data_IF_009876885025
#
_entry.id   IF_009876885025
#
_cell.length_a   1.000
_cell.length_b   1.000
_cell.length_c   1.000
_cell.angle_alpha   90.00
_cell.angle_beta   90.00
_cell.angle_gamma   90.00
#
_symmetry.space_group_name_H-M   'P 1'
#
loop_
_entity.id
_entity.type
_entity.pdbx_description
1 polymer ?
#
# COMPACT_ATOMS: atom_id res chain seq x y z
N UNK A 1 -37.35 -11.21 -4.85
CA UNK A 1 -36.57 -10.24 -3.77
C UNK A 1 -35.41 -9.40 -5.08
N UNK A 2 -36.02 -8.43 -5.23
CA UNK A 2 -34.71 -7.35 -6.42
C UNK A 2 -33.59 -6.99 -5.68
N UNK A 3 -32.19 -7.46 -6.08
CA UNK A 3 -31.37 -6.94 -5.22
C UNK A 3 -31.21 -5.36 -4.80
N UNK A 4 -30.27 -4.67 -4.50
CA UNK A 4 -30.03 -3.71 -3.94
C UNK A 4 -29.84 -2.39 -5.28
N UNK A 5 -29.84 -1.41 -5.43
CA UNK A 5 -30.02 -0.67 -6.71
C UNK A 5 -27.93 -0.63 -6.38
N UNK A 6 -27.27 -0.42 -7.95
CA UNK A 6 -26.41 -0.23 -8.11
C UNK A 6 -25.53 0.94 -7.37
N UNK A 7 -26.40 1.93 -6.69
CA UNK A 7 -26.18 3.08 -6.13
C UNK A 7 -26.04 2.73 -4.55
N UNK A 8 -27.09 2.36 -4.36
CA UNK A 8 -26.47 1.50 -2.89
C UNK A 8 -25.66 0.62 -2.50
N UNK A 9 -25.71 -0.40 -3.50
CA UNK A 9 -24.23 -1.38 -3.41
C UNK A 9 -23.17 -0.59 -3.70
N UNK A 10 -22.91 0.51 -4.16
CA UNK A 10 -22.13 1.28 -3.98
C UNK A 10 -21.70 1.66 -2.87
N UNK A 11 -22.51 2.42 -2.21
CA UNK A 11 -22.46 2.88 -0.99
C UNK A 11 -22.00 2.30 -0.05
N UNK A 12 -22.39 1.03 0.16
CA UNK A 12 -22.39 -0.11 1.11
C UNK A 12 -21.07 -0.21 0.72
N UNK A 13 -20.19 -0.47 -0.45
CA UNK A 13 -18.97 -0.69 -0.05
C UNK A 13 -18.04 0.34 0.05
N UNK A 14 -18.64 1.46 0.13
CA UNK A 14 -17.71 2.66 0.38
C UNK A 14 -17.30 2.54 2.09
N UNK A 15 -18.83 2.51 2.71
CA UNK A 15 -18.82 2.22 4.23
C UNK A 15 -18.05 0.98 4.33
N UNK A 16 -18.08 0.07 3.95
CA UNK A 16 -17.32 -1.59 4.24
C UNK A 16 -15.82 -1.04 4.48
N UNK A 17 -14.96 -0.13 3.20
CA UNK A 17 -13.93 0.30 3.02
C UNK A 17 -13.20 1.45 4.02
N UNK A 18 -14.01 2.22 4.31
CA UNK A 18 -14.24 3.52 5.76
C UNK A 18 -14.09 2.45 6.78
N UNK A 19 -15.21 1.70 6.82
CA UNK A 19 -15.03 0.62 8.34
C UNK A 19 -13.28 -0.11 8.10
N UNK A 20 -13.45 -0.70 7.35
CA UNK A 20 -12.25 -1.50 7.40
C UNK A 20 -10.70 -0.09 7.46
N UNK A 21 -10.86 0.65 6.50
CA UNK A 21 -9.38 1.67 7.19
C UNK A 21 -9.44 1.88 8.34
N UNK A 22 -11.29 2.18 9.19
CA UNK A 22 -10.85 2.91 10.55
C UNK A 22 -10.37 1.67 11.45
N UNK A 23 -10.97 0.72 11.55
CA UNK A 23 -10.43 -0.39 12.59
C UNK A 23 -8.77 -0.82 12.16
N UNK A 24 -8.59 -0.53 11.19
CA UNK A 24 -6.87 -0.30 10.90
C UNK A 24 -6.36 0.41 11.48
N UNK A 25 -7.22 1.26 11.08
CA UNK A 25 -5.81 2.54 11.02
C UNK A 25 -5.97 3.19 12.56
N UNK A 26 -7.05 3.33 13.31
CA UNK A 26 -7.11 3.89 14.57
C UNK A 26 -7.65 2.84 15.99
N UNK A 27 -7.98 1.60 15.40
CA UNK A 27 -7.85 0.32 16.62
C UNK A 27 -9.24 0.69 17.27
N UNK A 28 -8.87 0.31 18.55
CA UNK A 28 -9.70 0.33 19.52
C UNK A 28 -10.12 1.80 19.74
N UNK A 29 -9.61 3.39 19.56
CA UNK A 29 -10.06 4.25 20.22
C UNK A 29 -10.48 5.00 18.59
N UNK A 30 -10.98 4.15 17.44
CA UNK A 30 -11.82 4.51 16.32
C UNK A 30 -12.70 5.29 17.06
N UNK A 31 -13.75 4.82 17.58
CA UNK A 31 -15.00 5.37 17.61
C UNK A 31 -14.87 6.76 18.70
N UNK A 32 -13.61 6.64 19.76
CA UNK A 32 -13.60 8.29 20.43
C UNK A 32 -13.00 9.58 19.28
N UNK A 33 -11.75 8.92 18.69
CA UNK A 33 -11.35 9.41 17.52
C UNK A 33 -12.72 10.17 16.23
N UNK A 34 -13.18 9.69 16.01
CA UNK A 34 -14.34 9.52 15.30
C UNK A 34 -15.66 10.50 15.55
N UNK A 35 -15.76 10.17 16.82
CA UNK A 35 -16.84 11.06 17.68
C UNK A 35 -16.08 12.65 17.54
N UNK A 36 -15.35 12.64 17.99
CA UNK A 36 -13.77 14.18 18.67
C UNK A 36 -14.35 14.93 17.28
N UNK A 37 -13.94 14.49 15.88
CA UNK A 37 -13.79 15.05 15.02
C UNK A 37 -15.18 15.03 14.01
N UNK A 38 -15.87 14.43 14.36
CA UNK A 38 -18.02 15.02 13.76
C UNK A 38 -18.18 16.00 14.22
N UNK A 39 -17.74 15.70 16.04
CA UNK A 39 -18.32 17.21 16.67
C UNK A 39 -17.42 18.73 16.17
N UNK A 40 -16.54 18.31 15.74
CA UNK A 40 -15.60 19.71 15.12
C UNK A 40 -16.13 20.03 13.23
N UNK A 41 -15.99 18.98 12.92
CA UNK A 41 -16.33 19.43 11.73
C UNK A 41 -17.66 19.79 10.80
N UNK A 42 -18.74 19.04 11.68
CA UNK A 42 -19.61 19.15 11.51
C UNK A 42 -20.86 19.83 12.19
N UNK A 43 -21.79 20.07 11.83
CA UNK A 43 -22.55 21.25 12.69
C UNK A 43 -23.57 20.61 13.36
N UNK A 44 -23.92 20.77 14.70
CA UNK A 44 -24.68 20.07 15.56
C UNK A 44 -25.70 19.55 14.72
N UNK A 45 -26.35 18.19 15.29
CA UNK A 45 -27.16 17.04 14.11
C UNK A 45 -26.88 17.00 13.42
N UNK A 46 -26.07 17.26 12.57
CA UNK A 46 -25.57 16.57 10.97
C UNK A 46 -25.32 14.90 11.42
N UNK A 47 -25.83 13.96 10.39
CA UNK A 47 -25.62 12.84 10.24
C UNK A 47 -24.71 12.70 8.76
N UNK A 48 -23.46 13.07 9.59
CA UNK A 48 -22.43 13.01 8.27
C UNK A 48 -22.31 11.05 7.79
N UNK A 49 -21.90 10.94 6.45
CA UNK A 49 -21.85 9.60 6.13
C UNK A 49 -20.28 8.99 6.11
N UNK A 50 -20.33 8.04 6.38
CA UNK A 50 -18.62 7.24 7.08
C UNK A 50 -17.82 7.81 6.04
N UNK A 51 -17.63 7.75 5.01
CA UNK A 51 -16.84 8.44 3.83
C UNK A 51 -16.33 9.51 4.29
N UNK A 52 -17.43 11.15 4.47
CA UNK A 52 -17.24 11.94 5.09
C UNK A 52 -16.43 12.07 6.26
N UNK A 53 -16.87 11.52 7.48
CA UNK A 53 -15.91 11.55 8.58
C UNK A 53 -14.87 10.79 8.57
N UNK A 54 -14.35 9.94 7.83
CA UNK A 54 -13.31 9.30 7.24
C UNK A 54 -12.45 9.99 6.28
N UNK A 55 -12.49 10.85 5.97
CA UNK A 55 -11.66 11.20 5.02
C UNK A 55 -11.00 13.01 5.52
N UNK A 56 -11.15 13.64 6.47
CA UNK A 56 -10.40 14.31 7.48
C UNK A 56 -9.48 13.71 8.55
N UNK A 57 -10.01 12.54 9.02
CA UNK A 57 -8.82 11.29 9.17
C UNK A 57 -7.87 10.81 8.76
N UNK A 58 -7.86 10.61 7.50
CA UNK A 58 -7.26 9.90 6.05
C UNK A 58 -6.55 11.33 5.87
N UNK A 59 -7.00 12.24 5.65
CA UNK A 59 -5.83 13.44 5.80
C UNK A 59 -4.74 13.87 7.17
N UNK A 60 -5.52 13.62 8.30
CA UNK A 60 -4.63 14.13 9.53
C UNK A 60 -3.38 12.69 9.64
N UNK A 61 -4.21 11.53 9.36
CA UNK A 61 -3.19 10.44 8.99
C UNK A 61 -2.03 10.80 8.42
N UNK A 62 -2.06 10.89 7.01
CA UNK A 62 -1.37 11.06 6.17
C UNK A 62 0.00 12.01 6.13
N UNK A 63 -0.71 13.02 6.72
CA UNK A 63 -0.05 14.33 7.39
C UNK A 63 1.11 14.38 8.73
N UNK A 64 0.46 13.24 9.52
CA UNK A 64 1.41 13.08 10.48
C UNK A 64 2.45 11.97 10.44
N UNK A 65 1.89 10.98 8.82
CA UNK A 65 2.97 9.84 8.51
C UNK A 65 3.77 10.62 7.53
N UNK A 66 3.66 11.88 7.14
CA UNK A 66 4.70 12.54 6.01
C UNK A 66 5.47 13.50 7.21
N UNK A 67 5.42 13.70 8.14
CA UNK A 67 6.38 14.01 9.46
C UNK A 67 5.76 15.59 9.66
N UNK A 68 5.01 15.58 9.42
CA UNK A 68 4.03 17.01 9.74
C UNK A 68 3.76 17.11 11.10
N UNK A 69 4.51 18.37 11.70
CA UNK A 69 3.89 18.48 12.89
C UNK A 69 2.73 18.31 13.68
N UNK A 70 2.36 18.15 14.94
CA UNK A 70 1.17 18.00 15.65
C UNK A 70 0.40 19.64 15.19
N UNK A 71 1.17 20.68 15.30
CA UNK A 71 0.33 22.03 15.73
C UNK A 71 0.24 22.38 14.40
N UNK A 72 0.77 21.73 13.50
CA UNK A 72 0.35 22.35 12.01
C UNK A 72 -0.93 21.59 11.41
N UNK A 73 -0.89 19.91 11.97
CA UNK A 73 -1.84 19.12 11.72
C UNK A 73 -2.83 19.97 11.93
N UNK A 74 -3.04 20.08 13.09
CA UNK A 74 -4.21 20.79 14.04
C UNK A 74 -4.80 22.29 13.10
N UNK A 75 -4.34 22.89 12.64
CA UNK A 75 -4.12 24.50 12.18
C UNK A 75 -5.41 23.95 10.42
N UNK A 76 -4.46 22.83 10.24
CA UNK A 76 -4.83 22.10 8.57
C UNK A 76 -6.57 21.99 8.72
N UNK A 77 -6.55 21.10 9.80
CA UNK A 77 -8.14 20.24 10.05
C UNK A 77 -9.13 21.20 10.63
N UNK A 78 -8.31 22.23 11.66
CA UNK A 78 -9.40 23.74 11.58
C UNK A 78 -9.92 24.34 10.29
N UNK A 79 -8.51 24.47 9.65
CA UNK A 79 -9.14 25.02 8.29
C UNK A 79 -10.51 24.08 7.46
N UNK A 80 -10.74 22.73 7.65
CA UNK A 80 -11.34 21.75 6.74
C UNK A 80 -12.65 22.12 7.46
N UNK A 81 -13.20 22.99 8.72
CA UNK A 81 -14.49 23.16 9.32
C UNK A 81 -15.82 24.24 8.53
N UNK A 82 -14.74 25.08 7.77
CA UNK A 82 -15.85 25.34 6.55
C UNK A 82 -16.19 24.76 5.58
N UNK A 83 -15.27 23.94 4.77
CA UNK A 83 -15.68 22.27 4.01
C UNK A 83 -17.17 21.43 4.33
N UNK A 84 -16.91 21.53 5.95
CA UNK A 84 -18.08 20.10 6.30
C UNK A 84 -18.99 21.52 7.43
N UNK A 85 -19.47 22.56 6.75
CA UNK A 85 -20.49 23.51 7.34
C UNK A 85 -20.53 23.75 8.73
N UNK A 86 -18.85 23.18 9.52
CA UNK A 86 -18.58 23.89 10.80
C UNK A 86 -18.38 25.33 10.82
N UNK A 87 -18.66 25.97 11.83
CA UNK A 87 -18.68 27.49 11.84
C UNK A 87 -16.99 28.34 12.53
N UNK A 88 -16.09 26.72 12.77
CA UNK A 88 -14.48 26.72 13.40
C UNK A 88 -14.98 26.31 14.51
N UNK A 89 -14.99 25.74 15.23
CA UNK A 89 -14.20 24.99 16.71
C UNK A 89 -12.89 24.78 16.43
N UNK A 90 -12.18 24.85 17.47
CA UNK A 90 -10.95 24.30 18.26
C UNK A 90 -10.61 22.93 18.27
N UNK A 91 -9.95 22.25 17.86
CA UNK A 91 -9.33 20.76 18.40
C UNK A 91 -8.55 20.91 19.97
N UNK A 92 -8.95 20.16 20.80
CA UNK A 92 -7.99 19.93 21.36
C UNK A 92 -6.93 19.06 21.31
N UNK A 93 -5.35 19.49 21.79
CA UNK A 93 -4.53 18.91 22.25
C UNK A 93 -4.55 17.27 22.17
N UNK A 94 -5.19 17.18 23.16
CA UNK A 94 -5.95 15.73 23.70
C UNK A 94 -6.55 14.92 22.07
N UNK A 95 -6.96 15.53 21.28
CA UNK A 95 -7.72 14.64 19.73
C UNK A 95 -6.62 14.21 19.45
N UNK A 96 -5.85 15.13 18.85
CA UNK A 96 -4.65 14.31 18.32
C UNK A 96 -3.55 14.21 18.40
N UNK A 97 -3.20 14.05 20.22
CA UNK A 97 -2.59 13.18 20.57
C UNK A 97 -3.41 11.83 21.06
N UNK A 98 -4.88 11.82 21.05
CA UNK A 98 -5.04 10.31 21.19
C UNK A 98 -5.22 9.71 19.10
N UNK A 99 -4.92 10.17 18.66
CA UNK A 99 -5.00 9.85 17.01
C UNK A 99 -3.11 9.81 16.95
N UNK A 100 -2.60 10.41 17.58
CA UNK A 100 -1.21 10.37 17.13
C UNK A 100 -0.74 8.69 17.82
N UNK A 101 -1.52 8.74 19.15
CA UNK A 101 -1.21 7.43 20.15
C UNK A 101 -1.58 6.58 19.46
N UNK A 102 -3.19 6.39 19.03
CA UNK A 102 -3.70 5.50 17.93
C UNK A 102 -2.51 4.96 16.65
N UNK A 103 -1.80 5.96 15.95
CA UNK A 103 -1.37 5.70 14.72
C UNK A 103 0.22 5.62 14.85
N UNK A 104 0.66 5.46 15.95
CA UNK A 104 1.90 4.99 17.01
C UNK A 104 2.39 3.91 17.58
N UNK A 105 1.01 3.24 18.47
CA UNK A 105 0.64 2.64 19.25
C UNK A 105 -0.23 1.59 18.81
N UNK A 106 0.00 1.35 17.44
CA UNK A 106 -0.83 0.52 16.59
C UNK A 106 0.83 -0.60 15.94
N UNK A 107 1.25 -1.37 17.05
CA UNK A 107 2.45 -2.54 16.40
C UNK A 107 1.98 -2.89 14.98
N UNK A 108 2.83 -3.36 14.55
CA UNK A 108 3.14 -3.83 12.95
C UNK A 108 2.20 -3.11 11.87
N UNK A 109 2.17 -1.88 11.67
CA UNK A 109 1.34 -1.15 10.32
C UNK A 109 2.48 -0.35 10.18
N UNK A 110 3.85 -1.39 9.72
CA UNK A 110 4.97 -0.29 8.85
C UNK A 110 4.03 0.07 7.10
N UNK A 111 2.44 -0.13 6.92
CA UNK A 111 1.92 -0.07 5.83
C UNK A 111 1.52 1.51 6.02
N UNK A 112 1.43 2.24 7.25
CA UNK A 112 0.38 3.20 7.51
C UNK A 112 0.55 4.62 6.72
N UNK A 113 1.10 4.61 5.56
CA UNK A 113 1.57 5.81 4.72
C UNK A 113 0.59 5.67 3.82
N UNK A 114 1.29 4.40 3.26
CA UNK A 114 0.28 3.81 1.57
C UNK A 114 -1.21 3.99 1.78
N UNK A 115 -1.45 3.35 2.80
CA UNK A 115 -3.10 3.18 3.68
C UNK A 115 -3.50 4.60 3.64
N UNK A 116 -2.88 5.15 4.78
CA UNK A 116 -3.16 6.54 4.26
C UNK A 116 -3.58 7.39 3.23
N UNK A 117 -2.24 7.75 2.36
CA UNK A 117 -2.36 7.78 1.06
C UNK A 117 -3.60 7.29 0.20
N UNK A 118 -3.71 6.30 -0.22
CA UNK A 118 -4.79 5.39 -0.73
C UNK A 118 -6.16 5.91 -0.58
N UNK A 119 -6.06 5.81 1.08
CA UNK A 119 -7.64 6.14 2.14
C UNK A 119 -8.14 7.72 1.10
N UNK A 120 -6.84 8.45 1.76
CA UNK A 120 -7.25 10.24 1.79
C UNK A 120 -7.51 10.32 0.43
N UNK A 121 -6.76 9.66 -0.94
CA UNK A 121 -6.87 9.91 -2.29
C UNK A 121 -8.02 9.14 -2.67
N UNK A 122 -8.56 8.02 -2.58
CA UNK A 122 -10.18 7.57 -2.89
C UNK A 122 -11.11 8.53 -2.26
N UNK A 123 -10.97 8.95 -0.96
CA UNK A 123 -12.22 9.67 -0.24
C UNK A 123 -12.23 11.33 -0.82
N UNK A 124 -10.70 11.85 -1.14
CA UNK A 124 -10.68 12.53 -1.83
C UNK A 124 -11.50 12.86 -3.12
N UNK A 125 -11.01 12.00 -4.06
CA UNK A 125 -12.17 11.77 -5.15
C UNK A 125 -13.79 11.57 -5.52
N UNK A 126 -13.72 10.89 -4.49
CA UNK A 126 -15.30 10.59 -4.05
C UNK A 126 -15.69 11.88 -3.55
N UNK A 127 -15.08 12.95 -2.88
CA UNK A 127 -15.72 14.18 -2.76
C UNK A 127 -15.67 15.03 -4.11
N UNK A 128 -14.44 15.09 -4.74
CA UNK A 128 -14.92 15.94 -6.04
C UNK A 128 -15.58 15.80 -6.92
N UNK A 129 -15.95 13.93 -7.17
CA UNK A 129 -17.10 13.62 -7.81
C UNK A 129 -18.20 14.15 -7.50
N UNK A 130 -18.20 14.53 -6.03
CA UNK A 130 -20.24 14.95 -5.35
C UNK A 130 -20.05 15.98 -5.61
N UNK A 131 -19.28 16.90 -5.82
CA UNK A 131 -18.75 18.36 -5.95
C UNK A 131 -19.14 18.48 -7.39
N UNK A 132 -18.66 17.94 -8.43
CA UNK A 132 -18.99 17.90 -9.93
C UNK A 132 -20.44 17.42 -10.32
N UNK A 133 -20.50 16.71 -8.92
CA UNK A 133 -22.09 16.12 -9.15
C UNK A 133 -23.08 17.35 -9.08
N UNK A 134 -22.86 18.20 -8.15
CA UNK A 134 -23.81 19.36 -7.63
C UNK A 134 -23.23 20.53 -8.23
N UNK A 135 -22.97 20.63 -9.33
CA UNK A 135 -22.19 21.44 -10.65
C UNK A 135 -21.11 22.47 -10.19
N UNK A 136 -20.66 22.43 -8.49
CA UNK A 136 -19.06 22.67 -8.58
C UNK A 136 -18.43 23.59 -9.65
N UNK A 137 -18.50 24.49 -10.02
CA UNK A 137 -17.33 24.62 -10.65
C UNK A 137 -15.69 24.37 -10.76
N UNK A 138 -14.97 23.86 -11.87
CA UNK A 138 -13.54 23.50 -11.64
C UNK A 138 -12.88 24.52 -10.75
N UNK A 139 -13.14 25.78 -11.30
CA UNK A 139 -11.97 26.83 -10.53
C UNK A 139 -12.16 26.41 -8.89
N UNK A 140 -13.47 26.82 -8.15
CA UNK A 140 -13.65 26.27 -7.00
C UNK A 140 -13.51 24.94 -6.36
N UNK A 141 -13.16 23.96 -7.20
CA UNK A 141 -12.91 23.01 -6.28
C UNK A 141 -11.17 23.36 -7.00
N UNK A 142 -10.65 23.90 -7.52
CA UNK A 142 -8.76 24.05 -7.59
C UNK A 142 -8.83 24.32 -6.24
N UNK A 143 -9.65 25.68 -6.20
CA UNK A 143 -9.59 26.58 -4.69
C UNK A 143 -9.70 25.37 -3.62
N UNK A 144 -10.61 24.24 -3.36
CA UNK A 144 -10.41 23.87 -2.76
C UNK A 144 -9.35 22.65 -2.43
N UNK A 145 -8.63 22.36 -3.65
CA UNK A 145 -7.71 21.71 -3.49
C UNK A 145 -6.00 22.53 -2.63
N UNK A 146 -5.86 23.57 -3.23
CA UNK A 146 -5.15 24.42 -2.88
C UNK A 146 -5.06 24.75 -2.16
N UNK A 147 -6.49 25.49 -1.20
CA UNK A 147 -6.42 26.46 0.09
C UNK A 147 -7.05 25.06 1.28
N UNK A 148 -7.84 24.44 1.08
CA UNK A 148 -8.51 23.20 2.19
C UNK A 148 -7.17 22.22 2.40
N UNK A 149 -6.81 21.23 1.57
CA UNK A 149 -6.05 20.37 1.07
C UNK A 149 -4.46 20.31 1.12
N UNK A 150 -4.28 21.45 0.72
CA UNK A 150 -3.12 21.76 0.48
C UNK A 150 -1.91 20.86 -0.52
N UNK A 151 -2.94 20.94 -1.81
CA UNK A 151 -2.22 20.54 -2.85
C UNK A 151 -1.89 21.37 -4.06
N UNK A 152 -0.62 21.54 -4.04
CA UNK A 152 0.02 23.11 -4.62
C UNK A 152 0.30 22.70 -5.84
N UNK A 153 1.04 21.82 -6.19
CA UNK A 153 1.75 21.68 -7.12
C UNK A 153 0.61 21.23 -8.33
N UNK A 154 0.98 22.55 -9.47
CA UNK A 154 -0.63 22.00 -10.75
C UNK A 154 -0.36 20.89 -11.06
N UNK A 155 0.63 20.03 -11.42
CA UNK A 155 0.17 18.82 -11.93
C UNK A 155 -0.23 17.99 -10.84
N UNK A 156 -0.30 17.72 -9.80
CA UNK A 156 -1.30 17.27 -8.77
C UNK A 156 -2.68 17.66 -8.29
N UNK A 157 -3.03 19.08 -8.84
CA UNK A 157 -3.98 19.87 -8.36
C UNK A 157 -5.08 18.95 -9.99
N UNK A 158 -4.05 19.17 -11.27
CA UNK A 158 -4.77 18.51 -12.55
C UNK A 158 -4.70 16.80 -12.76
N UNK A 159 -4.05 16.07 -12.26
CA UNK A 159 -4.30 14.68 -11.57
C UNK A 159 -5.32 14.34 -11.02
N UNK A 160 -5.66 15.08 -10.19
CA UNK A 160 -6.75 14.97 -8.76
C UNK A 160 -7.96 15.72 -9.60
N UNK A 161 -7.73 16.26 -10.23
CA UNK A 161 -9.31 16.74 -11.31
C UNK A 161 -9.95 15.87 -12.21
N UNK A 162 -8.43 15.74 -13.21
CA UNK A 162 -8.68 14.32 -14.16
C UNK A 162 -9.53 13.19 -13.29
N UNK A 163 -9.12 12.80 -12.15
CA UNK A 163 -9.44 11.59 -11.59
C UNK A 163 -10.74 11.62 -10.90
N UNK A 164 -11.52 12.97 -10.26
CA UNK A 164 -12.36 13.34 -10.00
C UNK A 164 -13.50 13.36 -11.22
N UNK A 165 -13.41 13.84 -12.24
CA UNK A 165 -13.80 13.71 -13.50
C UNK A 165 -14.30 12.41 -14.18
N UNK A 166 -13.47 11.48 -13.79
CA UNK A 166 -13.28 10.56 -14.56
C UNK A 166 -14.21 9.72 -13.94
N UNK A 167 -13.82 9.41 -12.27
CA UNK A 167 -14.72 9.00 -11.28
C UNK A 167 -16.27 9.47 -11.63
N UNK A 168 -16.57 10.69 -11.54
CA UNK A 168 -17.91 11.59 -12.00
C UNK A 168 -18.33 10.93 -13.10
N UNK A 169 -18.04 11.12 -14.03
CA UNK A 169 -18.49 10.41 -15.34
C UNK A 169 -18.57 9.07 -14.91
N UNK A 170 -18.19 7.94 -15.01
CA UNK A 170 -18.09 6.79 -14.44
C UNK A 170 -19.57 6.14 -13.68
N UNK A 171 -20.00 7.41 -12.15
CA UNK A 171 -20.83 7.03 -11.79
C UNK A 171 -22.27 7.45 -12.65
N UNK A 172 -22.01 7.72 -13.56
CA UNK A 172 -23.20 8.09 -14.08
C UNK A 172 -23.50 6.99 -15.45
N UNK A 173 -22.24 6.89 -15.52
CA UNK A 173 -22.01 5.39 -17.07
C UNK A 173 -21.81 3.94 -16.18
N UNK A 174 -23.03 2.88 -16.10
CA UNK A 174 -22.84 1.63 -15.59
C UNK A 174 -21.76 0.82 -16.63
N UNK A 175 -21.04 1.13 -17.53
CA UNK A 175 -20.62 0.62 -18.23
C UNK A 175 -18.92 0.41 -17.66
N UNK A 176 -18.50 1.46 -16.58
CA UNK A 176 -17.44 1.95 -16.19
C UNK A 176 -16.49 2.76 -17.31
N UNK A 177 -16.90 3.38 -18.05
CA UNK A 177 -16.10 3.75 -19.43
C UNK A 177 -14.88 3.04 -19.81
N UNK A 178 -15.51 1.51 -19.88
CA UNK A 178 -15.07 0.38 -20.60
C UNK A 178 -15.10 0.62 -21.89
N UNK A 179 -14.49 0.76 -23.01
CA UNK A 179 -14.90 0.78 -24.37
C UNK A 179 -15.71 -0.72 -24.71
N UNK A 180 -16.21 -0.90 -25.64
CA UNK A 180 -17.13 -2.14 -26.58
C UNK A 180 -15.94 -2.80 -26.74
N UNK A 181 -15.95 -4.28 -26.88
CA UNK A 181 -15.30 -5.04 -27.69
C UNK A 181 -15.72 -5.56 -29.08
N UNK A 182 -15.05 -5.50 -30.08
CA UNK A 182 -15.64 -5.41 -31.50
C UNK A 182 -15.92 -7.42 -31.14
N UNK A 183 -15.57 -7.84 -30.27
CA UNK A 183 -16.79 -8.82 -30.49
C UNK A 183 -17.26 -8.88 -28.68
N UNK A 184 -18.15 -10.26 -29.00
CA UNK A 184 -19.31 -10.96 -27.18
C UNK A 184 -17.85 -11.54 -26.73
N UNK A 185 -17.41 -11.08 -25.71
CA UNK A 185 -16.23 -11.67 -24.70
C UNK A 185 -16.51 -13.07 -24.94
N UNK A 186 -17.73 -13.49 -23.89
CA UNK A 186 -17.83 -15.06 -23.66
C UNK A 186 -17.88 -15.81 -24.50
N UNK A 187 -18.67 -15.31 -25.85
CA UNK A 187 -18.32 -16.24 -27.12
C UNK A 187 -17.21 -16.56 -28.02
N UNK A 188 -16.66 -15.08 -27.67
CA UNK A 188 -14.95 -15.40 -28.32
C UNK A 188 -14.03 -16.12 -27.33
N UNK A 189 -14.31 -16.18 -26.18
CA UNK A 189 -13.65 -16.77 -25.18
C UNK A 189 -13.63 -18.48 -25.32
N UNK A 190 -15.03 -19.05 -25.49
CA UNK A 190 -15.43 -20.13 -25.82
C UNK A 190 -14.83 -20.52 -27.18
N UNK A 191 -15.10 -19.59 -27.92
CA UNK A 191 -14.58 -20.20 -29.23
C UNK A 191 -13.23 -20.40 -29.64
N UNK A 192 -13.03 -20.20 -28.35
CA UNK A 192 -11.23 -19.61 -27.98
C UNK A 192 -10.28 -20.67 -27.44
N UNK A 193 -11.34 -21.99 -26.62
CA UNK A 193 -11.15 -22.57 -25.97
C UNK A 193 -10.40 -21.41 -24.19
N UNK A 194 -11.12 -20.76 -24.21
CA UNK A 194 -10.28 -20.07 -23.17
C UNK A 194 -11.46 -20.30 -21.42
N UNK A 195 -12.93 -20.13 -21.64
CA UNK A 195 -13.74 -20.18 -20.75
C UNK A 195 -13.52 -20.73 -19.22
N UNK A 196 -12.53 -21.75 -19.46
CA UNK A 196 -12.13 -22.33 -17.75
C UNK A 196 -11.02 -21.53 -17.36
N UNK A 197 -10.37 -21.26 -18.29
CA UNK A 197 -9.08 -20.83 -18.09
C UNK A 197 -9.56 -19.12 -17.50
N UNK A 198 -10.37 -18.45 -18.21
CA UNK A 198 -10.68 -17.12 -17.90
C UNK A 198 -11.34 -17.06 -16.53
N UNK A 199 -12.27 -18.01 -16.12
CA UNK A 199 -13.33 -18.65 -14.82
C UNK A 199 -12.09 -18.77 -13.50
N UNK A 200 -11.28 -19.16 -14.24
CA UNK A 200 -10.04 -19.53 -12.78
C UNK A 200 -9.37 -18.30 -12.75
N UNK A 201 -8.99 -17.55 -13.51
CA UNK A 201 -8.01 -16.25 -13.30
C UNK A 201 -9.35 -15.06 -13.14
N UNK A 202 -10.45 -15.35 -12.85
CA UNK A 202 -11.14 -14.43 -12.15
C UNK A 202 -11.33 -14.53 -10.66
N UNK A 203 -10.86 -15.53 -10.80
CA UNK A 203 -10.60 -15.87 -8.95
C UNK A 203 -9.42 -15.32 -8.42
N UNK A 204 -8.60 -14.84 -9.19
CA UNK A 204 -7.27 -13.57 -8.62
C UNK A 204 -8.04 -12.44 -8.43
N UNK A 205 -8.95 -12.36 -9.16
CA UNK A 205 -9.84 -10.53 -8.20
C UNK A 205 -10.95 -10.85 -7.58
N UNK A 206 -10.90 -11.75 -6.46
CA UNK A 206 -11.78 -12.01 -5.70
C UNK A 206 -12.19 -10.33 -5.28
N UNK A 207 -11.53 -9.83 -4.20
CA UNK A 207 -11.74 -8.51 -3.93
C UNK A 207 -12.42 -7.75 -4.76
N UNK A 208 -12.24 -7.45 -5.55
CA UNK A 208 -12.99 -6.83 -7.06
C UNK A 208 -14.10 -7.17 -7.07
N UNK A 209 -14.48 -8.79 -7.25
CA UNK A 209 -15.41 -9.07 -7.47
C UNK A 209 -16.62 -8.73 -6.16
N UNK A 210 -16.38 -8.05 -5.16
CA UNK A 210 -17.33 -7.42 -3.87
C UNK A 210 -17.94 -5.88 -4.08
N UNK A 211 -17.01 -5.72 -5.25
CA UNK A 211 -17.00 -4.08 -5.45
C UNK A 211 -18.83 -3.93 -7.22
N UNK A 212 -19.27 -3.50 -6.92
CA UNK A 212 -20.74 -3.77 -7.53
C UNK A 212 -20.45 -3.21 -9.12
N UNK A 213 -19.48 -2.39 -9.64
CA UNK A 213 -19.59 -1.90 -10.91
C UNK A 213 -18.27 -2.51 -11.65
N UNK A 214 -17.38 -3.18 -11.02
CA UNK A 214 -15.99 -3.94 -10.83
C UNK A 214 -16.12 -4.72 -12.44
N UNK A 215 -17.35 -5.86 -12.13
CA UNK A 215 -17.57 -7.12 -12.61
C UNK A 215 -17.18 -6.94 -13.76
N UNK A 216 -17.68 -6.13 -15.02
CA UNK A 216 -17.10 -6.25 -16.28
C UNK A 216 -15.94 -5.79 -16.59
N UNK A 217 -14.67 -5.18 -15.86
CA UNK A 217 -13.78 -4.71 -15.36
C UNK A 217 -12.71 -6.41 -15.11
N UNK A 218 -13.18 -6.84 -13.89
CA UNK A 218 -13.14 -8.31 -13.76
C UNK A 218 -12.45 -9.17 -14.72
N UNK A 219 -13.98 -9.92 -15.46
CA UNK A 219 -14.30 -9.80 -16.64
C UNK A 219 -12.90 -9.73 -17.79
N UNK A 220 -12.74 -9.06 -18.17
CA UNK A 220 -11.51 -8.67 -19.19
C UNK A 220 -10.22 -8.35 -18.33
N UNK A 221 -10.02 -8.75 -17.18
CA UNK A 221 -8.66 -8.93 -16.48
C UNK A 221 -8.56 -10.12 -16.78
N UNK A 222 -9.35 -10.89 -16.35
CA UNK A 222 -9.28 -12.73 -16.53
C UNK A 222 -9.32 -12.91 -17.91
N UNK A 223 -9.94 -12.38 -18.87
CA UNK A 223 -9.76 -13.12 -20.10
C UNK A 223 -8.41 -12.48 -20.27
N UNK A 224 -7.68 -11.54 -20.19
CA UNK A 224 -6.30 -11.32 -20.73
C UNK A 224 -5.26 -11.83 -20.40
N UNK A 225 -5.74 -12.10 -18.87
CA UNK A 225 -5.54 -13.10 -18.26
C UNK A 225 -4.76 -14.35 -18.94
N UNK A 226 -5.86 -15.05 -19.35
CA UNK A 226 -6.09 -16.24 -20.00
C UNK A 226 -5.48 -16.45 -21.43
N UNK A 227 -6.21 -15.09 -21.74
CA UNK A 227 -5.38 -15.16 -22.96
C UNK A 227 -3.72 -15.12 -23.17
N UNK A 228 -2.95 -14.56 -22.52
CA UNK A 228 -1.33 -14.20 -22.31
C UNK A 228 -1.33 -15.86 -21.86
N UNK A 229 -1.78 -16.69 -21.19
CA UNK A 229 -1.27 -17.81 -20.90
C UNK A 229 -1.21 -18.61 -22.35
N UNK A 230 -2.00 -18.75 -23.01
CA UNK A 230 -2.58 -19.21 -24.01
C UNK A 230 -1.41 -19.16 -25.20
N UNK A 231 -0.92 -17.92 -25.27
CA UNK A 231 -0.12 -17.60 -26.04
C UNK A 231 1.64 -17.84 -25.85
N UNK A 232 1.52 -17.76 -24.46
CA UNK A 232 2.66 -18.09 -23.77
C UNK A 232 2.77 -19.77 -24.35
N UNK A 233 1.82 -20.56 -24.56
CA UNK A 233 1.83 -22.26 -24.69
C UNK A 233 1.53 -22.08 -26.07
N UNK A 234 1.41 -21.21 -26.90
CA UNK A 234 0.75 -21.78 -27.97
C UNK A 234 2.01 -22.03 -29.27
N UNK A 235 2.18 -22.22 -30.22
CA UNK A 235 2.69 -23.04 -31.04
C UNK A 235 2.39 -23.05 -32.54
N UNK A 236 1.21 -22.90 -32.74
CA UNK A 236 0.34 -22.13 -34.43
C UNK A 236 0.40 -20.65 -34.72
N UNK A 237 1.15 -20.55 -35.80
CA UNK A 237 0.98 -19.09 -35.51
C UNK A 237 -0.06 -18.61 -36.46
N UNK A 238 -1.25 -19.53 -36.98
CA UNK A 238 -2.57 -18.74 -36.90
C UNK A 238 -3.28 -18.58 -35.69
N UNK A 239 -3.35 -19.26 -34.90
CA UNK A 239 -4.27 -19.09 -33.70
C UNK A 239 -3.48 -18.22 -32.41
N UNK A 240 -2.09 -18.08 -32.59
CA UNK A 240 -1.85 -17.22 -32.04
C UNK A 240 -1.75 -15.94 -32.50
N UNK A 241 -1.99 -15.28 -33.75
CA UNK A 241 -2.39 -13.97 -34.21
C UNK A 241 -3.67 -13.44 -33.91
N UNK A 242 -4.80 -14.68 -33.54
CA UNK A 242 -5.81 -14.28 -33.22
C UNK A 242 -5.83 -13.89 -32.24
N UNK A 243 -5.21 -14.65 -31.11
CA UNK A 243 -5.31 -14.44 -29.74
C UNK A 243 -4.56 -12.76 -29.34
N UNK A 244 -3.71 -12.83 -30.07
CA UNK A 244 -2.87 -11.59 -30.04
C UNK A 244 -3.45 -10.51 -30.80
N UNK A 245 -4.25 -10.52 -31.62
CA UNK A 245 -5.29 -9.47 -31.69
C UNK A 245 -6.84 -8.95 -30.74
N UNK A 246 -7.20 -10.53 -30.42
CA UNK A 246 -7.77 -10.14 -29.23
C UNK A 246 -7.60 -9.93 -27.64
N UNK A 247 -6.14 -10.13 -27.16
CA UNK A 247 -5.52 -9.92 -25.95
C UNK A 247 -5.28 -8.56 -25.96
N UNK A 248 -4.85 -7.75 -27.83
CA UNK A 248 -4.86 -6.37 -28.20
C UNK A 248 -6.67 -5.87 -27.81
N UNK A 249 -7.39 -5.69 -28.04
CA UNK A 249 -8.52 -5.14 -27.68
C UNK A 249 -8.99 -5.63 -26.22
N UNK A 250 -8.70 -6.03 -25.80
CA UNK A 250 -9.13 -6.78 -24.19
C UNK A 250 -8.16 -5.39 -23.34
N UNK A 251 -7.24 -5.51 -23.83
CA UNK A 251 -6.27 -4.66 -23.07
C UNK A 251 -6.33 -2.81 -23.72
N UNK A 252 -6.73 -2.78 -24.69
CA UNK A 252 -7.10 -0.94 -25.35
C UNK A 252 -8.41 -0.87 -24.14
N UNK A 253 -9.40 -1.84 -24.04
CA UNK A 253 -10.39 -1.67 -23.72
C UNK A 253 -10.01 -1.14 -22.21
N UNK A 254 -9.36 -2.13 -21.75
CA UNK A 254 -9.04 -1.78 -20.18
C UNK A 254 -8.47 -0.64 -19.55
N UNK A 255 -7.61 -0.24 -20.93
CA UNK A 255 -6.50 0.95 -20.84
C UNK A 255 -7.76 2.38 -20.14
N UNK A 256 -8.93 2.40 -21.20
CA UNK A 256 -9.74 3.35 -20.94
C UNK A 256 -10.81 3.41 -19.82
N UNK A 257 -10.74 2.22 -19.27
CA UNK A 257 -11.74 2.45 -18.24
C UNK A 257 -10.09 2.54 -16.89
N UNK A 258 -8.78 1.88 -16.41
CA UNK A 258 -8.33 1.72 -15.62
C UNK A 258 -7.62 3.66 -15.38
N UNK A 259 -7.89 4.34 -16.12
CA UNK A 259 -7.53 6.08 -15.88
C UNK A 259 -8.47 6.25 -15.25
N UNK A 260 -9.49 5.32 -14.35
CA UNK A 260 -10.78 6.23 -13.39
C UNK A 260 -10.63 5.61 -12.46
N UNK A 261 -9.97 4.60 -12.45
CA UNK A 261 -9.81 3.31 -10.71
C UNK A 261 -9.29 4.71 -10.28
N UNK A 262 -10.01 4.72 -8.70
CA UNK A 262 -9.53 5.49 -7.50
C UNK A 262 -8.19 4.26 -6.62
N UNK A 263 -7.93 4.77 -6.13
CA UNK A 263 -6.76 3.84 -5.51
C UNK A 263 -7.10 2.62 -4.45
N UNK A 264 -8.20 2.59 -3.84
CA UNK A 264 -8.68 1.58 -3.45
C UNK A 264 -9.39 0.22 -4.07
N UNK A 265 -10.00 1.14 -5.32
CA UNK A 265 -10.22 -0.21 -6.60
C UNK A 265 -9.23 -0.72 -7.19
N UNK A 266 -7.97 0.26 -7.39
CA UNK A 266 -7.04 -0.04 -7.85
C UNK A 266 -6.24 -1.31 -6.70
N UNK A 267 -6.69 -1.03 -5.57
CA UNK A 267 -5.90 -1.97 -4.46
C UNK A 267 -6.94 -4.16 -4.33
N UNK A 268 -7.91 -3.85 -5.12
CA UNK A 268 -8.66 -5.10 -5.25
C UNK A 268 -8.76 -5.52 -6.52
N UNK A 269 -7.67 -5.04 -7.98
CA UNK A 269 -7.68 -5.64 -8.76
C UNK A 269 -6.12 -5.51 -8.91
N UNK A 270 -5.77 -6.06 -7.70
CA UNK A 270 -4.48 -6.24 -7.99
C UNK A 270 -4.61 -8.12 -7.72
N UNK A 271 -4.10 -8.33 -8.91
CA UNK A 271 -4.09 -10.27 -8.95
C UNK A 271 -3.87 -10.96 -7.40
N UNK A 272 -4.41 -11.17 -7.04
CA UNK A 272 -4.82 -12.00 -5.71
C UNK A 272 -3.72 -13.76 -6.13
N UNK A 273 -2.84 -13.59 -5.74
CA UNK A 273 -2.15 -15.26 -5.75
C UNK A 273 -2.49 -16.33 -4.50
N UNK A 274 -3.36 -16.88 -5.13
CA UNK A 274 -4.23 -17.63 -4.03
C UNK A 274 -3.32 -18.34 -3.12
N UNK A 275 -1.94 -18.84 -3.27
CA UNK A 275 -0.92 -19.27 -2.08
C UNK A 275 -0.30 -18.18 -0.98
N UNK A 276 -0.54 -16.91 -1.86
CA UNK A 276 0.58 -15.92 -1.08
C UNK A 276 -1.04 -15.18 -0.18
N UNK A 277 -2.51 -15.28 -1.03
CA UNK A 277 -3.16 -14.52 0.01
C UNK A 277 -3.44 -15.46 1.06
N UNK A 278 -3.61 -16.65 0.87
CA UNK A 278 -3.98 -17.82 1.79
C UNK A 278 -2.86 -17.70 3.43
N UNK A 279 -1.60 -17.84 2.82
CA UNK A 279 -0.37 -17.38 4.05
C UNK A 279 -0.89 -16.37 4.42
N UNK A 280 -0.92 -15.04 3.97
CA UNK A 280 -0.80 -13.67 4.24
C UNK A 280 -1.93 -13.75 5.71
N UNK A 281 -3.47 -14.11 5.25
CA UNK A 281 -4.27 -13.95 5.66
C UNK A 281 -4.13 -15.45 7.09
N UNK A 282 -3.69 -16.17 6.99
CA UNK A 282 -2.91 -17.09 8.00
C UNK A 282 -1.78 -16.26 8.84
N UNK A 283 -1.06 -15.89 8.25
CA UNK A 283 0.02 -14.70 9.15
C UNK A 283 -0.73 -13.61 9.98
N UNK A 284 -1.06 -13.10 9.20
CA UNK A 284 -2.30 -12.00 10.01
C UNK A 284 -2.74 -12.97 11.58
N UNK A 285 -3.55 -14.05 11.09
CA UNK A 285 -3.96 -14.88 12.56
C UNK A 285 -3.12 -14.86 13.32
N UNK A 286 -1.69 -15.41 13.16
CA UNK A 286 -0.61 -16.00 14.19
C UNK A 286 -0.41 -15.03 15.02
N UNK A 287 -0.37 -13.49 14.37
CA UNK A 287 0.02 -12.42 14.94
C UNK A 287 -0.95 -12.10 16.23
N UNK A 288 -2.50 -12.57 15.96
CA UNK A 288 -2.88 -12.15 17.07
C UNK A 288 -3.44 -13.59 18.03
N UNK A 289 -2.55 -14.77 18.03
CA UNK A 289 -2.33 -15.77 18.59
C UNK A 289 -0.99 -15.80 19.73
N UNK A 290 -0.50 -15.17 19.30
CA UNK A 290 0.93 -14.80 20.32
C UNK A 290 0.73 -13.69 21.31
N UNK A 291 -0.30 -13.75 22.30
CA UNK A 291 -1.01 -12.68 23.03
C UNK A 291 -0.45 -11.83 23.69
N UNK A 292 -0.53 -10.85 23.98
CA UNK A 292 -0.29 -9.56 25.02
C UNK A 292 -1.44 -8.62 25.33
N UNK A 293 -2.21 -8.29 26.01
CA UNK A 293 -3.54 -7.32 26.31
C UNK A 293 -3.01 -5.91 26.33
N UNK A 294 -2.07 -5.52 25.74
CA UNK A 294 -1.44 -4.44 26.06
C UNK A 294 -1.01 -3.91 24.15
N UNK A 295 -1.74 -2.67 23.77
CA UNK A 295 -1.19 -1.93 21.96
C UNK A 295 0.16 -1.88 21.80
N UNK A 296 1.25 -2.58 22.71
CA UNK A 296 2.26 -2.55 22.29
C UNK A 296 3.08 -3.42 21.76
N UNK A 297 2.98 -4.77 21.96
CA UNK A 297 3.44 -6.06 21.53
C UNK A 297 3.48 -6.78 20.25
N UNK A 298 3.68 -6.45 19.40
CA UNK A 298 4.69 -7.39 18.27
C UNK A 298 5.61 -7.91 18.47
N UNK A 299 5.70 -9.21 18.63
CA UNK A 299 6.75 -10.25 19.36
C UNK A 299 8.24 -9.70 18.72
N UNK A 300 9.13 -9.32 19.22
CA UNK A 300 10.73 -8.76 18.52
C UNK A 300 10.63 -7.10 18.52
N UNK A 301 9.82 -6.35 18.64
CA UNK A 301 9.83 -4.57 18.43
C UNK A 301 10.64 -4.10 19.99
N UNK A 302 10.05 -5.21 21.19
CA UNK A 302 11.39 -4.54 22.02
C UNK A 302 12.44 -4.86 21.63
N UNK A 303 13.02 -5.84 20.92
CA UNK A 303 14.42 -5.71 20.78
C UNK A 303 14.62 -4.76 19.81
N UNK A 304 14.12 -3.91 19.30
CA UNK A 304 14.61 -3.06 17.90
C UNK A 304 15.61 -1.63 18.81
N UNK A 305 15.62 -1.37 19.87
CA UNK A 305 16.80 -0.43 20.66
C UNK A 305 17.76 -0.93 20.76
N UNK A 306 18.20 -2.41 21.21
CA UNK A 306 18.83 -3.38 21.32
C UNK A 306 19.86 -3.45 19.69
N UNK A 307 18.64 -3.67 19.08
CA UNK A 307 19.26 -4.30 17.52
C UNK A 307 19.97 -2.82 16.96
N UNK A 308 19.61 -1.49 17.15
CA UNK A 308 19.52 -0.19 16.91
C UNK A 308 21.37 -0.43 17.21
N UNK A 309 21.44 -0.42 18.62
CA UNK A 309 22.18 0.13 19.52
C UNK A 309 23.60 -0.99 18.78
N UNK A 310 23.08 -2.17 18.43
CA UNK A 310 24.25 -3.32 17.88
C UNK A 310 24.51 -2.77 16.95
N UNK A 311 23.40 -2.49 15.97
CA UNK A 311 23.86 -2.17 14.61
C UNK A 311 25.01 -0.63 13.84
N UNK A 312 24.92 0.33 15.53
CA UNK A 312 25.25 1.31 15.07
C UNK A 312 26.97 1.19 16.20
N UNK A 313 26.83 0.47 17.10
CA UNK A 313 28.28 0.08 17.68
C UNK A 313 28.80 -0.68 16.53
N UNK A 314 28.82 -1.64 15.70
CA UNK A 314 28.99 -2.23 14.64
C UNK A 314 29.77 -1.11 13.20
N UNK A 315 28.90 -0.65 13.03
CA UNK A 315 29.15 1.10 12.40
C UNK A 315 30.09 1.52 12.60
N UNK A 316 30.39 2.00 13.97
CA UNK A 316 31.51 2.67 14.69
C UNK A 316 32.79 1.79 14.77
N UNK A 317 33.02 1.14 14.74
CA UNK A 317 33.84 0.11 14.61
C UNK A 317 34.23 -0.18 13.16
N UNK A 318 33.80 0.00 12.28
CA UNK A 318 34.22 -0.14 10.64
C UNK A 318 35.32 0.80 10.22
N UNK A 319 36.46 0.13 10.14
CA UNK A 319 37.83 1.39 10.22
C UNK A 319 36.91 1.64 8.51
N UNK A 320 37.15 3.22 7.72
CA UNK A 320 36.89 3.43 6.70
C UNK A 320 37.94 2.69 5.90
N UNK A 321 37.08 1.66 4.83
CA UNK A 321 37.93 0.91 3.64
C UNK A 321 39.74 1.58 3.15
N UNK A 322 40.70 1.17 3.29
CA UNK A 322 41.86 2.44 2.64
C UNK A 322 41.55 2.16 1.60
N UNK A 323 41.13 2.91 0.97
CA UNK A 323 41.00 3.07 -0.70
C UNK A 323 39.81 3.07 -1.19
N UNK A 324 38.92 3.31 -0.17
CA UNK A 324 37.29 4.07 -0.71
C UNK A 324 37.23 5.09 -1.36
N UNK A 325 36.91 6.07 -2.41
CA UNK A 325 36.66 6.53 -3.00
C UNK A 325 36.45 7.95 -2.22
N UNK A 326 36.86 9.22 -2.67
CA UNK A 326 36.32 10.43 -1.26
C UNK A 326 35.35 10.40 -1.60
N UNK A 327 33.61 10.45 -1.08
CA UNK A 327 32.56 10.72 -1.66
C UNK A 327 31.48 9.91 -0.93
N UNK A 328 32.53 8.65 0.14
CA UNK A 328 31.42 7.83 0.92
C UNK A 328 30.49 8.54 1.88
N UNK A 329 29.17 8.83 1.63
CA UNK A 329 28.32 9.50 2.58
C UNK A 329 27.76 8.56 3.57
N UNK A 330 27.26 7.02 3.78
CA UNK A 330 26.93 6.00 4.06
C UNK A 330 27.95 5.35 4.75
N UNK A 331 27.77 5.30 6.35
CA UNK A 331 28.75 4.57 7.10
C UNK A 331 28.25 3.14 7.78
N UNK A 332 27.09 2.74 7.35
CA UNK A 332 26.36 1.92 7.30
C UNK A 332 24.64 1.77 7.20
N UNK A 333 24.58 0.06 6.54
CA UNK A 333 23.30 0.23 6.38
C UNK A 333 22.70 -1.23 6.83
N UNK A 334 21.43 -1.09 7.44
CA UNK A 334 21.04 -2.35 7.72
C UNK A 334 19.64 -3.15 7.99
N UNK A 335 19.35 -4.39 7.53
CA UNK A 335 17.82 -4.77 7.19
C UNK A 335 17.65 -5.63 8.84
N UNK A 336 16.12 -5.27 9.26
CA UNK A 336 15.95 -5.88 10.73
C UNK A 336 14.45 -6.53 10.23
N UNK A 337 14.24 -7.83 10.68
CA UNK A 337 12.51 -8.16 10.64
C UNK A 337 11.65 -7.76 11.71
N UNK A 338 11.11 -7.26 11.88
CA UNK A 338 9.92 -6.59 13.22
C UNK A 338 8.41 -7.83 12.70
N UNK A 339 8.37 -8.57 13.54
CA UNK A 339 6.95 -9.67 13.63
C UNK A 339 7.32 -10.14 11.92
N UNK A 340 6.42 -9.55 11.28
CA UNK A 340 6.18 -10.20 10.07
C UNK A 340 7.00 -9.02 8.76
N UNK A 341 7.51 -8.10 9.37
CA UNK A 341 7.45 -6.75 8.55
C UNK A 341 8.89 -6.51 8.58
N UNK A 342 9.37 -5.92 7.18
CA UNK A 342 10.78 -5.09 6.81
C UNK A 342 11.16 -3.70 7.74
N UNK A 343 12.29 -3.97 8.01
CA UNK A 343 12.80 -2.41 8.72
C UNK A 343 14.02 -1.95 8.11
N UNK A 344 14.44 -0.90 7.77
CA UNK A 344 15.69 -0.15 7.44
C UNK A 344 16.27 0.38 8.00
N UNK A 345 17.20 0.21 8.18
CA UNK A 345 18.55 1.62 8.89
C UNK A 345 19.13 1.91 8.08
N UNK A 346 19.84 3.15 7.39
CA UNK A 346 21.30 3.69 6.93
C UNK A 346 21.63 4.43 8.10
N UNK A 347 22.98 4.32 8.39
CA UNK A 347 24.13 5.72 8.91
C UNK A 347 24.55 6.35 8.03
N UNK A 348 24.43 7.89 8.21
CA UNK A 348 25.47 8.71 7.37
C UNK A 348 26.14 9.65 8.51
N UNK A 349 27.13 9.93 7.48
CA UNK A 349 28.16 11.25 7.93
C UNK A 349 27.92 12.75 8.02
N UNK A 350 27.13 13.32 9.05
CA UNK A 350 26.96 14.45 8.61
C UNK A 350 27.79 15.68 7.78
N UNK A 351 28.43 14.68 7.65
CA UNK A 351 29.81 15.65 6.07
C UNK A 351 29.22 15.30 4.79
N UNK A 352 28.25 13.95 4.51
CA UNK A 352 27.69 13.48 3.73
C UNK A 352 27.05 14.25 2.26
N UNK A 353 27.74 14.66 1.14
CA UNK A 353 26.50 15.13 0.28
C UNK A 353 24.88 15.22 0.60
N UNK A 354 24.24 15.61 0.34
CA UNK A 354 22.77 15.93 0.36
C UNK A 354 22.25 14.68 -0.27
N UNK A 355 22.84 14.37 -1.18
CA UNK A 355 22.52 13.14 -2.26
C UNK A 355 22.35 12.20 -1.46
N UNK A 356 23.42 11.55 -0.98
CA UNK A 356 23.15 10.43 0.41
C UNK A 356 22.40 10.03 1.38
N UNK A 357 21.28 11.00 0.99
CA UNK A 357 19.84 10.98 2.35
C UNK A 357 18.85 10.62 0.84
N UNK A 358 19.23 10.98 -0.50
CA UNK A 358 18.43 10.40 -1.46
C UNK A 358 18.38 8.33 -1.37
N UNK A 359 17.27 7.99 -1.05
CA UNK A 359 17.39 6.36 -1.13
C UNK A 359 16.59 6.39 -2.43
N UNK A 360 16.85 4.99 -3.11
CA UNK A 360 15.82 4.49 -3.64
C UNK A 360 15.43 2.44 -3.94
N UNK A 361 14.66 2.36 -3.02
CA UNK A 361 14.30 0.39 -2.75
C UNK A 361 13.90 0.24 -4.22
N UNK A 362 14.93 -1.05 -3.94
CA UNK A 362 14.31 -2.09 -5.30
C UNK A 362 14.48 -3.32 -5.11
N UNK A 363 13.79 -4.59 -5.82
CA UNK A 363 13.92 -5.80 -5.46
C UNK A 363 14.27 -6.56 -6.20
N UNK A 364 15.62 -7.34 -5.82
CA UNK A 364 16.54 -7.71 -6.83
C UNK A 364 16.06 -9.47 -6.61
N UNK A 365 15.80 -10.21 -8.04
CA UNK A 365 15.50 -11.64 -8.24
C UNK A 365 16.49 -12.32 -8.78
N UNK A 366 17.66 -13.10 -8.61
CA UNK A 366 18.52 -13.32 -9.55
C UNK A 366 18.28 -14.84 -9.73
N UNK A 367 18.30 -15.62 -10.96
CA UNK A 367 18.42 -16.72 -10.71
C UNK A 367 19.78 -17.47 -9.97
N UNK A 368 19.34 -18.49 -8.87
CA UNK A 368 20.38 -19.26 -7.97
C UNK A 368 20.66 -18.56 -7.39
N UNK A 369 19.82 -17.36 -6.46
CA UNK A 369 20.11 -16.27 -5.29
C UNK A 369 19.38 -16.30 -4.60
N UNK A 370 19.27 -15.87 -3.61
CA UNK A 370 18.51 -15.65 -2.55
C UNK A 370 17.96 -14.25 -3.08
N UNK A 371 16.20 -14.01 -3.18
CA UNK A 371 15.91 -12.64 -3.42
C UNK A 371 16.19 -11.26 -2.47
N UNK A 372 16.94 -10.29 -2.74
CA UNK A 372 17.08 -9.61 -1.88
C UNK A 372 16.62 -7.96 -2.33
N UNK A 373 16.73 -7.37 -1.34
CA UNK A 373 16.29 -5.80 -0.87
C UNK A 373 17.39 -4.88 -1.39
N UNK A 374 17.60 -4.19 -2.23
CA UNK A 374 18.61 -3.34 -2.84
C UNK A 374 18.12 -1.66 -2.34
N UNK A 375 18.73 -0.99 -1.55
CA UNK A 375 18.87 0.30 -1.63
C UNK A 375 20.21 0.86 -2.38
N UNK A 376 19.48 1.75 -3.18
CA UNK A 376 20.67 2.93 -3.83
C UNK A 376 20.52 4.13 -3.47
N UNK A 377 21.50 4.53 -3.02
CA UNK A 377 21.82 6.04 -2.96
C UNK A 377 22.01 6.96 -3.56
N UNK A 378 21.65 8.17 -3.60
CA UNK A 378 22.21 9.10 -4.63
C UNK A 378 23.01 9.37 -4.87
N UNK A 379 23.99 8.87 -3.58
CA UNK A 379 25.56 8.87 -4.02
C UNK A 379 26.38 8.07 -5.15
N UNK A 380 25.17 7.33 -5.30
CA UNK A 380 25.43 5.88 -6.47
C UNK A 380 26.06 4.55 -5.79
N UNK A 381 26.15 4.74 -4.01
CA UNK A 381 26.43 4.08 -3.52
C UNK A 381 25.05 2.64 -3.60
N UNK A 382 25.61 1.26 -3.47
CA UNK A 382 24.35 0.29 -3.31
C UNK A 382 24.78 -0.48 -1.97
N UNK A 383 23.61 -0.99 -1.53
CA UNK A 383 23.51 -1.92 -0.30
C UNK A 383 23.04 -3.06 -0.71
N UNK A 384 22.73 -4.53 -0.54
CA UNK A 384 21.70 -5.55 -0.95
C UNK A 384 21.61 -6.53 0.48
N UNK A 385 20.60 -6.47 0.89
CA UNK A 385 19.76 -7.21 1.87
C UNK A 385 19.29 -8.18 1.16
N UNK A 386 19.87 -10.02 1.36
CA UNK A 386 19.67 -10.93 0.72
C UNK A 386 18.13 -11.48 1.78
N UNK A 387 17.30 -11.95 1.54
CA UNK A 387 16.02 -12.87 2.56
C UNK A 387 17.00 -14.17 2.03
N UNK A 388 17.02 -14.71 3.55
CA UNK A 388 17.01 -16.30 3.38
C UNK A 388 15.67 -17.21 3.49
N UNK A 389 14.60 -17.13 2.52
CA UNK A 389 13.92 -17.85 2.12
C UNK A 389 13.92 -19.65 2.55
N UNK A 390 15.07 -20.06 3.19
CA UNK A 390 15.08 -20.87 4.61
C UNK A 390 14.50 -20.80 5.88
N UNK A 391 14.84 -20.39 5.65
CA UNK A 391 14.21 -19.68 7.71
C UNK A 391 12.93 -18.63 7.41
N UNK A 392 12.06 -19.47 8.20
CA UNK A 392 10.45 -19.12 8.20
C UNK A 392 9.77 -18.03 8.86
N UNK A 393 10.64 -17.01 9.38
CA UNK A 393 10.62 -15.41 9.66
C UNK A 393 10.85 -14.71 8.48
N UNK A 394 12.21 -15.30 7.60
CA UNK A 394 12.66 -14.28 6.69
C UNK A 394 11.62 -15.07 5.44
N UNK A 395 11.01 -15.80 5.35
CA UNK A 395 10.19 -16.40 4.46
C UNK A 395 8.96 -15.45 4.82
N UNK A 396 8.64 -15.67 6.09
CA UNK A 396 7.26 -14.41 6.06
C UNK A 396 7.41 -13.13 5.95
N UNK A 397 9.08 -12.24 6.15
CA UNK A 397 8.79 -11.11 5.85
C UNK A 397 9.05 -10.87 4.42
N UNK A 398 9.57 -11.63 3.60
CA UNK A 398 9.17 -11.56 2.00
C UNK A 398 7.99 -11.82 1.69
N UNK A 399 6.80 -12.65 2.10
CA UNK A 399 5.87 -12.94 1.71
C UNK A 399 4.87 -11.77 2.24
N UNK A 400 5.37 -11.29 3.50
CA UNK A 400 4.38 -9.90 3.71
C UNK A 400 5.00 -8.76 2.80
N UNK A 401 6.39 -8.57 2.08
CA UNK A 401 6.81 -7.80 1.22
C UNK A 401 6.12 -7.55 -0.21
N UNK A 402 5.82 -8.91 -0.38
CA UNK A 402 5.26 -9.14 -1.82
C UNK A 402 3.44 -8.06 -1.57
N UNK A 403 2.65 -8.62 -0.77
CA UNK A 403 1.66 -7.63 -0.04
C UNK A 403 1.36 -6.38 0.11
N UNK A 404 2.74 -5.94 0.92
CA UNK A 404 2.96 -4.63 1.62
C UNK A 404 3.96 -4.12 0.81
N UNK A 405 4.42 -3.66 0.18
CA UNK A 405 5.91 -3.53 -0.42
C UNK A 405 6.55 -2.16 0.35
N UNK A 406 5.84 -1.27 0.89
CA UNK A 406 6.61 -0.06 1.52
C UNK A 406 7.58 -0.41 2.67
N UNK A 407 8.93 -0.18 2.68
CA UNK A 407 9.80 -0.66 4.08
C UNK A 407 9.75 1.13 4.51
N UNK A 408 10.10 0.94 5.65
CA UNK A 408 10.72 1.90 6.50
C UNK A 408 12.13 2.15 6.55
N UNK A 409 12.61 2.75 6.22
CA UNK A 409 14.16 3.77 6.45
C UNK A 409 14.03 4.59 7.42
N UNK A 410 15.02 4.09 8.23
CA UNK A 410 15.62 5.21 9.36
C UNK A 410 16.56 5.90 8.93
N UNK A 411 17.17 7.06 8.73
CA UNK A 411 18.14 7.06 8.75
C UNK A 411 18.96 8.42 10.02
N UNK A 412 20.05 7.66 10.25
CA UNK A 412 20.71 8.22 11.50
C UNK A 412 22.24 9.03 10.74
N UNK A 413 22.29 10.28 11.73
CA UNK A 413 23.28 10.73 11.10
C UNK A 413 24.39 10.68 12.19
N UNK A 414 25.72 10.70 11.88
CA UNK A 414 26.34 10.67 13.09
C UNK A 414 26.89 12.06 12.82
N UNK A 415 27.11 12.86 13.90
CA UNK A 415 27.48 14.10 14.20
C UNK A 415 28.93 14.33 14.02
N UNK A 416 29.78 15.51 14.00
CA UNK A 416 31.02 15.80 14.05
C UNK A 416 31.32 15.69 15.52
N UNK A 417 31.00 15.47 16.55
CA UNK A 417 31.08 15.05 17.55
C UNK A 417 31.02 13.81 17.73
N UNK A 418 30.95 12.68 16.91
CA UNK A 418 30.88 11.38 16.55
C UNK A 418 29.72 10.47 17.65
N UNK A 419 28.56 11.64 17.55
CA UNK A 419 26.98 10.83 18.57
C UNK A 419 26.54 10.91 16.76
N UNK A 420 25.58 9.46 16.75
CA UNK A 420 24.60 9.37 16.21
C UNK A 420 23.17 10.10 16.93
N UNK A 421 22.84 10.47 15.81
CA UNK A 421 21.53 10.78 16.46
C UNK A 421 20.08 10.43 15.39
N UNK A 422 19.41 10.15 15.31
CA UNK A 422 18.32 10.38 14.37
C UNK A 422 17.99 11.56 13.23
N UNK A 423 17.79 11.42 12.31
CA UNK A 423 18.36 12.51 11.43
C UNK A 423 16.86 12.30 10.66
N UNK A 424 16.26 10.95 9.85
CA UNK A 424 14.94 10.93 9.41
C UNK A 424 14.17 9.89 9.38
N UNK A 425 12.99 9.64 8.54
CA UNK A 425 12.41 8.15 8.81
C UNK A 425 11.51 8.68 7.19
N UNK A 426 11.72 7.62 6.48
CA UNK A 426 11.32 7.36 5.02
C UNK A 426 10.49 5.91 4.98
N UNK A 427 9.18 6.06 4.05
CA UNK A 427 8.79 4.88 3.37
C UNK A 427 9.01 4.97 2.01
N UNK A 428 10.14 3.68 1.72
CA UNK A 428 10.59 3.19 0.49
C UNK A 428 9.58 2.55 -0.06
N UNK A 429 9.04 2.70 -1.40
CA UNK A 429 7.98 2.01 -2.27
C UNK A 429 8.91 1.69 -3.37
N UNK A 430 9.37 0.15 -3.70
CA UNK A 430 9.94 -0.14 -4.67
C UNK A 430 8.70 -0.16 -6.15
N UNK A 431 9.72 0.10 -6.95
CA UNK A 431 9.10 0.10 -8.46
C UNK A 431 8.01 -0.77 -8.53
N UNK A 432 6.97 -0.74 -9.16
CA UNK A 432 5.84 -1.91 -9.61
C UNK A 432 6.25 -3.14 -10.66
N UNK A 433 7.33 -2.62 -11.21
CA UNK A 433 7.80 -3.76 -11.98
C UNK A 433 8.67 -4.86 -11.26
N UNK A 434 9.28 -4.07 -9.87
CA UNK A 434 10.42 -5.67 -9.48
C UNK A 434 9.80 -6.11 -8.30
N UNK A 435 8.19 -5.44 -7.85
CA UNK A 435 6.85 -6.22 -7.09
C UNK A 435 6.40 -7.52 -7.82
N UNK A 436 5.94 -7.39 -9.19
CA UNK A 436 5.78 -8.29 -9.78
C UNK A 436 6.73 -9.21 -10.16
N UNK A 437 8.28 -9.26 -10.56
CA UNK A 437 9.29 -9.97 -10.33
C UNK A 437 9.32 -10.69 -8.92
N UNK A 438 9.54 -9.78 -7.70
CA UNK A 438 9.47 -10.42 -6.21
C UNK A 438 8.33 -11.34 -6.41
N UNK A 439 7.43 -11.63 -6.45
CA UNK A 439 6.45 -11.77 -6.33
C UNK A 439 6.54 -13.18 -7.30
N UNK A 440 6.60 -13.56 -8.23
CA UNK A 440 7.33 -14.23 -9.08
C UNK A 440 7.91 -15.38 -8.63
N UNK A 441 8.94 -14.70 -8.13
CA UNK A 441 10.77 -15.14 -7.73
C UNK A 441 9.85 -16.19 -6.33
N UNK A 442 9.47 -15.84 -5.27
CA UNK A 442 8.59 -16.29 -4.06
C UNK A 442 8.18 -17.28 -4.57
N UNK A 443 6.68 -17.45 -5.47
CA UNK A 443 6.04 -18.24 -5.93
C UNK A 443 7.05 -19.36 -6.25
N UNK A 444 7.99 -19.42 -7.24
CA UNK A 444 8.72 -20.54 -7.56
C UNK A 444 9.47 -20.74 -6.29
N UNK A 445 9.84 -20.50 -5.72
CA UNK A 445 10.36 -20.88 -4.30
C UNK A 445 9.49 -21.32 -3.67
N UNK A 446 8.57 -21.37 -3.27
CA UNK A 446 7.52 -22.05 -2.68
C UNK A 446 6.96 -23.38 -3.52
N UNK A 447 7.01 -23.10 -4.92
CA UNK A 447 6.56 -24.46 -5.22
C UNK A 447 8.03 -25.35 -5.41
N UNK A 448 9.35 -24.98 -5.78
CA UNK A 448 9.84 -25.82 -5.88
C UNK A 448 10.42 -26.32 -4.92
N UNK A 449 10.74 -25.75 -3.36
CA UNK A 449 10.74 -25.94 -1.98
C UNK A 449 9.80 -27.02 -1.43
N UNK A 450 8.28 -26.61 -1.59
CA UNK A 450 7.26 -26.94 -0.90
C UNK A 450 6.57 -27.98 -1.60
N UNK A 451 6.28 -28.17 -3.08
CA UNK A 451 5.45 -28.79 -4.47
C UNK A 451 4.08 -27.33 -4.06
N UNK A 452 4.50 -25.98 -3.73
CA UNK A 452 3.08 -25.26 -3.38
C UNK A 452 1.91 -25.40 -2.16
N UNK A 453 2.20 -26.55 -1.60
CA UNK A 453 2.00 -27.68 -0.33
C UNK A 453 1.72 -26.44 0.91
N UNK A 454 0.52 -25.79 0.74
CA UNK A 454 0.25 -24.41 1.69
C UNK A 454 0.45 -25.38 3.46
N UNK A 455 -0.19 -26.27 3.71
CA UNK A 455 0.31 -26.79 5.20
C UNK A 455 2.07 -27.05 5.70
N UNK A 456 2.57 -27.59 4.62
CA UNK A 456 4.08 -27.64 4.59
C UNK A 456 4.92 -26.38 4.71
N UNK A 457 4.27 -25.54 4.30
CA UNK A 457 5.00 -24.07 4.49
C UNK A 457 4.60 -23.23 5.56
N UNK A 458 3.18 -23.61 6.11
CA UNK A 458 2.90 -22.67 7.41
C UNK A 458 3.86 -23.78 8.60
N UNK A 459 3.78 -25.21 8.61
CA UNK A 459 4.84 -25.75 9.33
C UNK A 459 6.48 -25.47 9.44
N UNK A 460 6.61 -24.76 8.30
CA UNK A 460 7.99 -24.40 8.10
C UNK A 460 8.28 -22.84 8.84
N UNK A 461 7.33 -22.05 8.92
CA UNK A 461 7.00 -20.70 9.57
C UNK A 461 7.21 -21.06 11.04
N UNK A 462 6.17 -22.12 11.23
CA UNK A 462 6.13 -21.69 12.91
C UNK A 462 6.97 -22.89 13.21
N UNK A 463 8.21 -23.47 12.82
CA UNK A 463 9.17 -24.17 13.19
C UNK A 463 10.35 -22.60 13.76
N UNK A 464 10.54 -22.06 12.23
CA UNK A 464 11.49 -20.90 12.80
C UNK A 464 11.06 -19.95 13.72
N UNK A 465 9.74 -19.85 13.97
CA UNK A 465 9.67 -18.77 15.12
C UNK A 465 9.97 -19.46 16.48
N UNK A 466 9.74 -20.78 16.61
CA UNK A 466 9.73 -21.70 17.68
C UNK A 466 11.52 -21.78 18.38
N UNK A 467 12.09 -21.76 16.98
CA UNK A 467 13.98 -21.56 17.47
C UNK A 467 14.68 -20.82 17.98
N UNK A 468 14.15 -19.49 18.00
CA UNK A 468 14.69 -18.40 19.12
C UNK A 468 13.99 -18.50 20.60
N UNK A 469 12.55 -18.94 20.81
CA UNK A 469 12.45 -18.99 22.28
C UNK A 469 13.34 -20.02 23.47
N UNK A 470 13.71 -20.94 22.51
CA UNK A 470 14.29 -22.22 23.34
C UNK A 470 16.38 -21.87 23.12
N UNK A 471 16.60 -20.31 22.67
CA UNK A 471 18.08 -19.93 22.40
C UNK A 471 18.88 -18.74 23.58
N UNK A 472 18.38 -18.51 24.58
CA UNK A 472 18.39 -17.55 25.44
C UNK A 472 19.73 -18.18 26.28
#
# INVERSE_FOLDING_TARGET
MSGPSPRAALAAWWDRRCAAYLRESAGPVEGEVRGQLSRLLFPPGAEPTLPEESLPLAFAHLRLLAGEELGLVLRRLEGLARLFGSPGARLRIGTLYLLLTALTSAPGRLSSLARAQTAFFSLLLRRLAGLLDQGVGEDAIRGELTDAWGIQAEEAVRLSLDGARALWRRLQDPQLGLRPLPFALEEWLAANGLSEAAASARRLFAAAGEHPHLAPFVERLAAAEAVRGAVDQGSDPGRLRALAEGHAAILDSLRSAAESLIPWEAEGLRPAVPLLSSLLAWSGRLNLLEGGETPTAQPGRERLPDWLREFLTSASSAEPASGAPEGQGVLAAGRFTVGSGTYLVAGLDAKAPAGAASVILSLQTVEGMDPALVLRFGSGEERSFPYRLAEGRELLAALHLADQPDVRLDLIVRGEDGLWRFGASFYLVPPPGDREAWTRALLMHLHERYGGEEDRIKIEILRGAKKEEGGS
#
